data_IF_419650280434
#
_entry.id   IF_419650280434
#
_cell.length_a   1.000
_cell.length_b   1.000
_cell.length_c   1.000
_cell.angle_alpha   90.00
_cell.angle_beta   90.00
_cell.angle_gamma   90.00
#
_symmetry.space_group_name_H-M   'P 1'
#
loop_
_entity.id
_entity.type
_entity.pdbx_description
1 polymer ?
#
# COMPACT_ATOMS: atom_id res chain seq x y z
N UNK A 1 7.67 7.81 -2.87
CA UNK A 1 8.04 8.29 -1.98
C UNK A 1 9.00 9.81 -3.02
N UNK A 2 8.26 10.95 -3.17
CA UNK A 2 9.23 11.73 -3.84
C UNK A 2 10.21 12.73 -3.29
N UNK A 3 9.99 14.26 -3.62
CA UNK A 3 11.11 15.21 -3.11
C UNK A 3 10.41 15.69 -1.75
N UNK A 4 8.80 15.29 -1.33
CA UNK A 4 8.48 15.68 0.18
C UNK A 4 8.52 14.50 1.08
N UNK A 5 8.98 13.64 0.66
CA UNK A 5 9.24 12.11 1.57
C UNK A 5 8.43 11.33 0.95
N UNK A 6 8.23 10.29 2.31
CA UNK A 6 7.57 9.16 1.81
C UNK A 6 5.77 9.23 2.05
N UNK A 7 5.49 8.45 0.78
CA UNK A 7 4.03 8.51 0.54
C UNK A 7 2.83 7.58 1.14
N UNK A 8 4.01 6.44 1.54
CA UNK A 8 3.12 5.31 2.24
C UNK A 8 3.95 4.15 2.77
N UNK A 9 3.66 3.57 3.73
CA UNK A 9 4.17 2.05 4.30
C UNK A 9 3.76 1.21 3.28
N UNK A 10 4.21 0.85 2.29
CA UNK A 10 3.82 -0.20 0.88
C UNK A 10 3.54 -1.76 1.69
N UNK A 11 2.28 -1.60 1.22
CA UNK A 11 1.36 -2.71 1.54
C UNK A 11 0.94 -3.07 3.05
N UNK A 12 1.06 -1.39 3.35
CA UNK A 12 0.68 -1.41 4.78
C UNK A 12 -0.44 -0.75 5.23
N UNK A 13 -0.07 0.70 4.85
CA UNK A 13 -0.88 1.89 5.32
C UNK A 13 -0.77 3.12 4.38
N UNK A 14 -1.15 3.91 3.68
CA UNK A 14 -1.36 5.05 2.90
C UNK A 14 -0.25 5.84 3.91
N UNK A 15 -0.20 7.39 3.71
CA UNK A 15 0.56 8.45 4.39
C UNK A 15 -0.59 9.29 4.58
N UNK A 16 -0.57 10.32 5.25
CA UNK A 16 -1.09 11.06 5.96
C UNK A 16 -1.33 12.27 4.89
N UNK A 17 -0.23 12.53 4.26
CA UNK A 17 -0.04 13.22 3.36
C UNK A 17 -0.48 13.41 1.83
N UNK A 18 -1.10 12.37 1.77
CA UNK A 18 -0.78 11.82 -0.15
C UNK A 18 -2.50 11.08 -0.03
N UNK A 19 -2.69 11.17 1.09
CA UNK A 19 -4.68 10.83 1.46
C UNK A 19 -5.01 11.37 0.53
N UNK A 20 -6.11 11.08 -0.07
CA UNK A 20 -7.29 11.85 -0.81
C UNK A 20 -8.67 11.85 0.50
N UNK A 21 -8.53 13.62 0.11
CA UNK A 21 -9.62 14.39 1.18
C UNK A 21 -10.85 15.38 0.24
N UNK A 22 -11.78 15.41 0.72
CA UNK A 22 -12.89 16.27 0.29
C UNK A 22 -12.30 17.61 -0.65
N UNK A 23 -11.20 17.75 -0.52
CA UNK A 23 -10.72 18.95 -2.26
C UNK A 23 -9.73 18.17 -2.82
N UNK A 24 -9.51 17.05 -2.92
CA UNK A 24 -8.64 16.21 -4.49
C UNK A 24 -9.33 16.33 -4.97
N UNK A 25 -8.76 16.67 -6.44
CA UNK A 25 -9.42 16.78 -7.48
C UNK A 25 -8.76 16.14 -8.78
N UNK A 26 -7.66 15.28 -7.95
CA UNK A 26 -7.38 14.34 -9.00
C UNK A 26 -5.97 13.45 -8.14
N UNK A 27 -6.37 12.26 -8.71
CA UNK A 27 -5.68 10.77 -7.78
C UNK A 27 -4.57 10.30 -8.82
N UNK A 28 -3.77 9.12 -7.96
CA UNK A 28 -3.04 8.41 -9.18
C UNK A 28 -3.35 7.03 -8.06
N UNK A 29 -4.19 5.57 -8.87
CA UNK A 29 -4.38 4.46 -8.44
C UNK A 29 -2.82 3.81 -8.34
N UNK A 30 -2.58 3.05 -7.08
CA UNK A 30 -1.43 2.42 -6.68
C UNK A 30 -2.20 0.72 -7.20
N UNK A 31 -1.22 -0.42 -8.09
CA UNK A 31 -1.66 -1.27 -8.23
C UNK A 31 -0.63 -2.19 -8.08
N UNK A 32 0.05 -2.85 -6.69
CA UNK A 32 1.62 -3.55 -6.63
C UNK A 32 1.08 -4.54 -5.89
N UNK A 33 1.86 -5.78 -5.89
CA UNK A 33 2.14 -7.02 -5.03
C UNK A 33 3.59 -6.78 -4.23
N UNK A 34 3.68 -6.87 -3.26
CA UNK A 34 4.54 -6.03 -1.97
C UNK A 34 5.02 -7.94 -1.48
N UNK A 35 6.66 -7.99 -1.01
CA UNK A 35 7.16 -8.97 -1.16
C UNK A 35 6.20 -9.25 0.64
N UNK A 36 5.30 -10.74 0.89
CA UNK A 36 5.18 -10.79 2.37
C UNK A 36 5.23 -10.55 3.35
N UNK A 37 6.95 -11.12 3.42
CA UNK A 37 8.00 -11.33 4.67
C UNK A 37 8.28 -10.04 5.11
N UNK A 38 8.02 -9.14 4.19
CA UNK A 38 8.58 -7.46 4.14
C UNK A 38 7.35 -7.38 5.06
N UNK A 39 6.24 -6.99 4.22
CA UNK A 39 4.71 -6.66 4.56
C UNK A 39 4.62 -6.96 6.20
N UNK A 40 4.45 -8.44 6.41
CA UNK A 40 4.70 -8.96 7.96
C UNK A 40 5.41 -8.75 8.88
N UNK A 41 6.16 -8.08 8.42
CA UNK A 41 8.09 -8.17 9.61
C UNK A 41 7.77 -6.63 9.77
N UNK A 42 6.86 -5.52 8.73
CA UNK A 42 7.11 -3.89 9.06
C UNK A 42 5.30 -4.02 9.76
N UNK A 43 4.61 -4.72 9.17
CA UNK A 43 3.02 -4.34 10.27
C UNK A 43 3.58 -4.83 11.51
N UNK A 44 4.12 -5.93 11.93
CA UNK A 44 4.24 -6.07 13.34
C UNK A 44 5.12 -5.59 14.84
N UNK A 45 6.38 -4.75 13.69
CA UNK A 45 7.41 -4.03 14.01
C UNK A 45 6.72 -2.70 14.95
N UNK A 46 5.64 -1.80 13.74
CA UNK A 46 5.00 -0.49 14.14
C UNK A 46 3.39 -1.05 14.73
N UNK A 47 3.02 -2.35 15.19
CA UNK A 47 2.11 -2.83 15.63
C UNK A 47 0.56 -2.11 15.13
N UNK A 48 0.80 -2.22 13.00
CA UNK A 48 -0.38 -1.65 12.83
C UNK A 48 -1.05 -2.90 11.89
N UNK A 49 -2.13 -3.04 12.36
CA UNK A 49 -3.03 -3.89 11.45
C UNK A 49 -4.24 -3.36 10.31
N UNK A 50 -3.92 -3.44 9.31
CA UNK A 50 -4.60 -3.04 7.83
C UNK A 50 -5.56 -4.28 7.27
N UNK A 51 -6.68 -4.17 6.49
CA UNK A 51 -7.28 -5.51 5.26
C UNK A 51 -5.81 -5.62 4.68
N UNK A 52 -5.33 -4.09 3.88
CA UNK A 52 -3.97 -4.31 2.92
C UNK A 52 -2.89 -5.06 3.36
N UNK A 53 -2.36 -5.15 4.98
CA UNK A 53 -1.01 -5.81 5.46
C UNK A 53 -1.97 -7.41 5.76
N UNK A 54 -2.86 -7.34 6.19
CA UNK A 54 -3.60 -9.06 6.01
C UNK A 54 -3.93 -9.63 4.66
N UNK A 55 -4.00 -8.98 3.90
CA UNK A 55 -3.88 -10.07 2.75
C UNK A 55 -2.69 -10.33 2.19
N UNK A 56 -1.51 -8.94 1.86
CA UNK A 56 -0.20 -8.80 1.58
C UNK A 56 0.77 -9.86 2.39
N UNK A 57 0.32 -10.01 3.52
CA UNK A 57 1.58 -10.84 4.53
C UNK A 57 0.96 -12.48 4.05
N UNK A 58 0.01 -13.10 3.56
CA UNK A 58 -0.84 -14.17 2.56
C UNK A 58 -0.38 -14.25 1.28
N UNK A 59 -0.04 -13.51 0.59
CA UNK A 59 0.39 -13.51 -0.67
C UNK A 59 -0.94 -13.15 -1.28
N UNK A 60 -0.85 -12.65 -2.84
CA UNK A 60 -1.60 -12.40 -3.73
C UNK A 60 -1.49 -13.02 -5.19
N UNK A 61 -1.88 -13.17 -6.18
CA UNK A 61 -2.14 -13.23 -7.23
C UNK A 61 -0.96 -12.53 -7.87
N UNK A 62 -0.02 -12.83 -8.53
CA UNK A 62 1.23 -11.99 -9.17
C UNK A 62 0.61 -11.42 -10.60
N UNK A 63 -0.74 -12.01 -11.09
CA UNK A 63 -0.87 -11.72 -12.24
C UNK A 63 -1.99 -10.78 -11.93
N UNK A 64 -2.53 -10.48 -10.85
CA UNK A 64 -3.40 -9.60 -10.35
C UNK A 64 -3.53 -7.96 -11.27
N UNK A 65 -2.16 -7.74 -10.76
CA UNK A 65 -1.85 -6.20 -11.34
C UNK A 65 -2.47 -6.46 -12.84
N UNK A 66 -1.96 -6.97 -13.54
CA UNK A 66 -2.35 -6.69 -15.01
C UNK A 66 -3.93 -6.71 -15.67
N UNK A 67 -4.76 -7.82 -14.64
CA UNK A 67 -6.13 -7.45 -15.12
C UNK A 67 -6.77 -5.82 -14.34
N UNK A 68 -5.79 -5.39 -13.45
CA UNK A 68 -6.22 -4.50 -12.55
C UNK A 68 -6.21 -2.87 -13.21
N UNK A 69 -4.94 -3.19 -13.63
CA UNK A 69 -4.86 -1.63 -14.75
C UNK A 69 -4.82 -1.42 -15.71
N UNK A 70 -5.65 -2.48 -16.19
CA UNK A 70 -6.36 -2.40 -17.68
C UNK A 70 -5.51 -1.99 -18.87
#
# INVERSE_FOLDING_TARGET
>A
GDAEGVDDLAGVMGGERTGVSDDTTGMFLEIAVFDPISVATTGRKLNLNSDARYRFERGLDSESPVWAAG
#
